data_IF_700334798362
#
_entry.id   IF_700334798362
#
_cell.length_a   1.000
_cell.length_b   1.000
_cell.length_c   1.000
_cell.angle_alpha   90.00
_cell.angle_beta   90.00
_cell.angle_gamma   90.00
#
_symmetry.space_group_name_H-M   'P 1'
#
loop_
_entity.id
_entity.type
_entity.pdbx_description
1 polymer ?
#
# COMPACT_ATOMS: atom_id res chain seq x y z
N UNK A 1 64.07 49.91 -22.45
CA UNK A 1 63.28 48.52 -23.51
C UNK A 1 61.91 47.83 -22.23
N UNK A 2 60.39 47.87 -22.43
CA UNK A 2 59.61 47.63 -21.64
C UNK A 2 59.60 46.69 -21.17
N UNK A 3 58.84 45.95 -20.00
CA UNK A 3 57.60 45.43 -19.82
C UNK A 3 57.76 44.39 -18.16
N UNK A 4 57.54 45.33 -17.47
CA UNK A 4 55.48 44.86 -16.73
C UNK A 4 55.54 43.44 -16.11
N UNK A 5 54.67 44.18 -15.04
CA UNK A 5 54.56 43.37 -13.57
C UNK A 5 53.21 41.70 -13.93
N UNK A 6 53.21 40.89 -13.36
CA UNK A 6 52.38 40.23 -12.98
C UNK A 6 52.43 39.28 -12.08
N UNK A 7 51.14 39.66 -10.87
CA UNK A 7 50.87 39.24 -9.88
C UNK A 7 50.05 37.94 -9.91
N UNK A 8 50.23 36.83 -9.30
CA UNK A 8 49.07 35.89 -9.29
C UNK A 8 49.63 35.07 -7.96
N UNK A 9 49.17 35.09 -6.91
CA UNK A 9 48.23 34.87 -6.10
C UNK A 9 47.74 33.30 -5.46
N UNK A 10 47.91 33.14 -4.36
CA UNK A 10 46.33 32.33 -3.14
C UNK A 10 46.46 31.14 -3.68
N UNK A 11 47.07 30.52 -2.40
CA UNK A 11 47.00 29.96 -1.33
C UNK A 11 45.15 29.51 -1.11
N UNK A 12 44.93 28.31 -2.00
CA UNK A 12 43.92 27.87 -1.48
C UNK A 12 43.72 26.33 -0.30
N UNK A 13 44.04 26.53 1.06
CA UNK A 13 43.07 25.79 1.70
C UNK A 13 41.99 25.00 1.53
N UNK A 14 42.25 24.00 1.08
CA UNK A 14 40.38 22.97 1.64
C UNK A 14 40.57 21.42 2.11
N UNK A 15 40.58 21.86 3.15
CA UNK A 15 40.59 20.41 3.84
C UNK A 15 39.16 19.87 3.19
N UNK A 16 39.27 18.39 2.64
CA UNK A 16 38.19 18.33 2.10
C UNK A 16 37.25 17.32 3.41
N UNK A 17 36.51 18.29 3.91
CA UNK A 17 35.21 17.76 5.20
C UNK A 17 34.48 16.46 4.20
N UNK A 18 34.65 15.15 5.19
CA UNK A 18 34.24 14.06 5.17
C UNK A 18 32.59 14.77 5.42
N UNK A 19 31.19 14.41 4.09
CA UNK A 19 30.44 14.26 4.46
C UNK A 19 29.92 12.99 3.86
N UNK A 20 29.79 12.51 5.32
CA UNK A 20 28.76 11.22 5.38
C UNK A 20 27.25 11.25 5.87
N UNK A 21 26.68 11.56 4.38
CA UNK A 21 25.94 11.91 4.23
C UNK A 21 24.70 10.49 4.26
N UNK A 22 24.45 10.41 5.75
CA UNK A 22 23.18 9.81 5.20
C UNK A 22 22.33 8.57 4.31
N UNK A 23 22.97 7.01 4.47
CA UNK A 23 21.45 6.02 4.21
C UNK A 23 20.43 6.66 4.97
N UNK A 24 19.39 7.16 4.08
CA UNK A 24 17.82 6.80 4.19
C UNK A 24 17.26 5.55 3.33
N UNK A 25 16.91 4.54 4.22
CA UNK A 25 17.37 3.41 4.51
C UNK A 25 15.23 3.77 4.34
N UNK A 26 15.21 3.75 3.07
CA UNK A 26 13.36 3.48 2.90
C UNK A 26 12.47 2.24 3.29
N UNK A 27 12.89 2.03 4.66
CA UNK A 27 12.39 0.57 5.00
C UNK A 27 11.08 1.09 4.71
N UNK A 28 10.56 0.29 3.77
CA UNK A 28 8.91 0.65 3.70
C UNK A 28 8.40 0.07 4.37
N UNK A 29 7.70 0.56 5.42
CA UNK A 29 7.06 0.29 6.33
C UNK A 29 5.43 -0.39 5.92
N UNK A 30 5.50 -1.67 5.58
CA UNK A 30 4.34 -1.87 5.32
C UNK A 30 3.63 -2.08 6.70
N UNK A 31 2.95 -1.00 6.93
CA UNK A 31 2.02 -0.81 8.22
C UNK A 31 0.77 -1.57 7.69
N UNK A 32 0.59 -2.95 8.87
CA UNK A 32 0.05 -3.65 8.97
C UNK A 32 -1.48 -2.87 9.71
N UNK A 33 -2.91 -2.69 9.10
CA UNK A 33 -4.01 -1.86 9.52
C UNK A 33 -3.85 -1.82 11.26
N UNK A 34 -4.00 -0.42 11.94
CA UNK A 34 -4.04 -0.43 12.97
C UNK A 34 -5.00 -1.42 13.98
N UNK A 35 -5.79 -1.88 14.33
CA UNK A 35 -6.93 -2.71 14.71
C UNK A 35 -7.76 -1.85 16.07
N UNK A 36 -7.13 -0.56 16.38
CA UNK A 36 -8.14 0.39 16.63
C UNK A 36 -9.21 0.86 15.82
N UNK A 37 -10.29 1.12 17.02
CA UNK A 37 -11.97 1.43 16.10
C UNK A 37 -11.85 0.99 15.20
N UNK A 38 -12.65 -0.42 16.21
CA UNK A 38 -13.46 -1.63 14.64
C UNK A 38 -14.63 -1.32 15.12
N UNK A 39 -15.51 -1.99 14.50
CA UNK A 39 -16.72 -2.53 14.25
C UNK A 39 -17.18 -3.44 15.65
N UNK A 40 -18.07 -3.30 16.09
CA UNK A 40 -18.39 -4.25 16.95
C UNK A 40 -17.93 -5.80 16.74
N UNK A 41 -17.50 -6.84 17.75
CA UNK A 41 -17.22 -8.29 17.68
C UNK A 41 -18.49 -9.00 16.59
N UNK A 42 -18.08 -9.84 15.52
CA UNK A 42 -19.52 -10.42 15.12
C UNK A 42 -19.73 -9.05 13.57
N UNK A 43 -20.23 -7.57 14.31
CA UNK A 43 -20.55 -7.03 13.34
C UNK A 43 -19.71 -7.53 11.58
N UNK A 44 -18.32 -7.28 11.51
CA UNK A 44 -18.02 -7.56 9.83
C UNK A 44 -17.88 -9.20 9.78
N UNK A 45 -18.52 -9.68 8.86
CA UNK A 45 -18.22 -10.91 8.30
C UNK A 45 -17.70 -11.24 6.86
N UNK A 46 -16.36 -12.04 6.21
CA UNK A 46 -15.82 -12.40 5.32
C UNK A 46 -17.17 -12.16 4.07
N UNK A 47 -18.85 -12.76 4.35
CA UNK A 47 -20.33 -12.21 3.86
C UNK A 47 -19.93 -11.09 3.04
N UNK A 48 -19.71 -9.93 3.89
CA UNK A 48 -19.76 -8.95 3.86
C UNK A 48 -18.55 -7.83 2.91
N UNK A 49 -17.55 -8.58 3.44
CA UNK A 49 -16.02 -8.51 3.15
C UNK A 49 -16.04 -8.75 1.61
N UNK A 50 -16.27 -9.84 1.02
CA UNK A 50 -16.15 -10.69 -0.09
C UNK A 50 -17.08 -9.80 -1.44
N UNK A 51 -18.26 -9.32 -1.36
CA UNK A 51 -18.68 -8.62 -2.36
C UNK A 51 -17.83 -7.15 -2.67
N UNK A 52 -16.96 -6.61 -1.95
CA UNK A 52 -16.28 -5.60 -1.86
C UNK A 52 -15.11 -5.82 -3.05
N UNK A 53 -14.86 -7.40 -2.80
CA UNK A 53 -13.49 -7.58 -4.28
C UNK A 53 -14.09 -8.39 -5.49
N UNK A 54 -14.95 -9.04 -5.08
CA UNK A 54 -15.54 -10.26 -5.90
C UNK A 54 -16.33 -8.78 -7.28
N UNK A 55 -16.82 -7.44 -6.73
CA UNK A 55 -17.51 -6.77 -7.52
C UNK A 55 -16.86 -6.57 -8.47
N UNK A 56 -17.61 -5.95 -9.94
CA UNK A 56 -17.03 -5.52 -11.17
C UNK A 56 -17.12 -3.88 -11.12
N UNK A 57 -17.90 -3.32 -10.79
CA UNK A 57 -18.67 -1.90 -10.14
C UNK A 57 -16.89 -0.95 -9.82
N UNK A 58 -17.33 0.08 -9.66
CA UNK A 58 -16.26 1.43 -9.94
C UNK A 58 -15.16 1.43 -8.62
N UNK A 59 -15.37 -0.12 -7.74
CA UNK A 59 -14.91 0.04 -6.09
C UNK A 59 -14.17 -1.28 -6.55
N UNK A 60 -14.79 -2.32 -7.32
CA UNK A 60 -14.37 -3.56 -7.25
C UNK A 60 -13.44 -3.93 -7.78
N UNK A 61 -12.33 -5.03 -7.11
CA UNK A 61 -11.11 -5.60 -7.61
C UNK A 61 -11.46 -6.48 -8.68
N UNK A 62 -12.16 -7.55 -8.62
CA UNK A 62 -12.34 -8.49 -9.55
C UNK A 62 -12.48 -7.57 -11.28
N UNK A 63 -12.93 -6.33 -11.32
CA UNK A 63 -12.62 -5.97 -12.59
C UNK A 63 -11.18 -5.85 -13.31
N UNK A 64 -10.09 -6.01 -12.53
CA UNK A 64 -8.44 -6.01 -12.93
C UNK A 64 -7.74 -6.68 -12.41
N UNK A 65 -8.11 -7.55 -11.27
CA UNK A 65 -7.82 -8.94 -10.49
C UNK A 65 -8.14 -9.94 -10.95
N UNK A 66 -8.59 -10.40 -12.11
CA UNK A 66 -8.99 -11.55 -12.20
C UNK A 66 -8.47 -13.13 -13.18
N UNK A 67 -9.22 -14.33 -13.59
CA UNK A 67 -8.20 -14.65 -13.94
C UNK A 67 -7.96 -15.22 -15.48
N UNK A 68 -8.37 -13.55 -16.22
CA UNK A 68 -7.85 -13.47 -17.41
C UNK A 68 -6.71 -12.25 -17.12
N UNK A 69 -6.86 -11.55 -16.55
CA UNK A 69 -6.13 -10.08 -15.92
C UNK A 69 -5.74 -10.50 -14.48
N UNK A 70 -4.89 -11.47 -14.14
CA UNK A 70 -4.32 -11.13 -13.08
C UNK A 70 -3.14 -10.63 -12.27
N UNK A 71 -3.99 -9.20 -12.78
CA UNK A 71 -2.77 -8.21 -12.36
C UNK A 71 -2.31 -8.50 -11.16
N UNK A 72 -0.57 -8.46 -11.08
CA UNK A 72 0.34 -8.51 -9.76
C UNK A 72 0.15 -9.77 -9.51
N UNK A 73 -0.94 -11.07 -10.09
CA UNK A 73 -0.73 -12.31 -9.77
C UNK A 73 -2.05 -12.03 -8.63
N UNK A 74 -2.95 -11.63 -8.49
CA UNK A 74 -4.14 -11.22 -7.80
C UNK A 74 -5.46 -12.03 -8.82
N UNK A 75 -6.49 -12.38 -7.79
CA UNK A 75 -7.57 -13.07 -8.37
C UNK A 75 -8.71 -12.75 -7.70
N UNK A 76 -9.51 -11.87 -7.40
CA UNK A 76 -10.86 -11.92 -6.72
C UNK A 76 -11.73 -12.55 -7.38
N UNK A 77 -11.94 -13.25 -8.39
CA UNK A 77 -13.73 -13.80 -9.01
C UNK A 77 -13.78 -15.19 -8.05
N UNK A 78 -14.20 -14.65 -7.44
CA UNK A 78 -14.99 -15.58 -6.15
C UNK A 78 -14.88 -15.57 -4.99
N UNK A 79 -15.87 -15.96 -3.62
CA UNK A 79 -15.38 -15.32 -2.17
C UNK A 79 -14.32 -16.40 -1.86
N UNK A 80 -13.67 -17.58 -2.47
CA UNK A 80 -13.15 -18.93 -1.93
C UNK A 80 -11.28 -18.35 -2.45
N UNK A 81 -11.25 -17.58 -3.86
CA UNK A 81 -10.05 -17.26 -4.35
C UNK A 81 -9.82 -15.58 -3.79
N UNK A 82 -10.84 -14.85 -3.04
CA UNK A 82 -10.59 -13.60 -2.69
C UNK A 82 -10.20 -13.92 -1.53
N UNK A 83 -10.76 -15.11 -0.59
CA UNK A 83 -10.27 -15.08 0.59
C UNK A 83 -8.77 -15.56 1.02
N UNK A 84 -8.26 -16.34 0.15
CA UNK A 84 -6.89 -17.01 -0.19
C UNK A 84 -5.97 -15.74 -0.11
N UNK A 85 -6.58 -14.74 -1.17
CA UNK A 85 -5.92 -13.49 -1.54
C UNK A 85 -5.77 -12.85 -0.46
N UNK A 86 -6.70 -12.49 0.41
CA UNK A 86 -6.30 -11.58 1.70
C UNK A 86 -5.80 -12.17 2.69
N UNK A 87 -5.69 -13.95 3.05
CA UNK A 87 -4.93 -14.15 3.83
C UNK A 87 -3.83 -13.90 3.94
N UNK A 88 -3.49 -14.22 2.64
CA UNK A 88 -1.90 -14.12 2.21
C UNK A 88 -1.44 -12.76 1.99
N UNK A 89 -1.78 -11.55 1.37
CA UNK A 89 -1.27 -10.50 1.02
C UNK A 89 -2.27 -9.28 1.97
N UNK A 90 -2.63 -9.57 2.85
CA UNK A 90 -3.53 -8.55 3.74
C UNK A 90 -3.15 -7.12 3.46
N UNK A 91 -2.10 -7.04 4.19
CA UNK A 91 -1.23 -5.89 4.38
C UNK A 91 -1.07 -5.26 3.71
N UNK A 92 -0.26 -5.53 2.23
CA UNK A 92 -0.72 -5.59 0.77
C UNK A 92 -1.85 -4.70 -0.03
N UNK A 93 -2.86 -5.47 0.40
CA UNK A 93 -4.19 -5.34 -0.34
C UNK A 93 -4.44 -4.16 0.27
N UNK A 94 -4.53 -3.84 1.62
CA UNK A 94 -5.19 -2.80 2.15
C UNK A 94 -4.43 -1.64 2.29
N UNK A 95 -3.21 -1.48 2.19
CA UNK A 95 -2.15 -0.15 2.05
C UNK A 95 -2.75 0.18 0.82
N UNK A 96 -3.06 -0.30 -0.15
CA UNK A 96 -3.00 0.21 -1.37
C UNK A 96 -4.62 0.42 -1.89
N UNK A 97 -5.31 0.56 -0.75
CA UNK A 97 -6.93 0.85 -0.64
C UNK A 97 -7.15 1.98 0.10
N UNK A 98 -6.21 1.95 1.23
CA UNK A 98 -6.04 3.04 2.37
C UNK A 98 -5.18 4.61 1.72
N UNK A 99 -4.78 3.90 0.96
CA UNK A 99 -4.26 5.19 0.57
C UNK A 99 -4.81 5.68 -0.68
N UNK A 100 -5.26 4.84 -1.01
CA UNK A 100 -6.47 5.27 -2.55
C UNK A 100 -5.24 5.34 -3.93
N UNK A 101 -4.35 4.16 -3.56
CA UNK A 101 -3.74 3.81 -4.73
C UNK A 101 -4.56 3.28 -5.74
N UNK A 102 -5.43 1.83 -5.40
CA UNK A 102 -6.85 1.34 -5.94
C UNK A 102 -7.87 1.86 -5.34
N UNK A 103 -8.78 1.84 -6.37
CA UNK A 103 -8.91 1.46 -7.94
C UNK A 103 -8.05 2.69 -8.13
N UNK A 104 -7.09 2.25 -9.40
CA UNK A 104 -6.31 3.12 -10.41
C UNK A 104 -7.48 3.84 -11.09
N UNK A 105 -8.45 3.53 -11.37
CA UNK A 105 -9.95 3.98 -12.05
C UNK A 105 -11.12 3.38 -11.31
N UNK A 106 -11.64 4.58 -10.60
CA UNK A 106 -12.41 4.35 -9.91
C UNK A 106 -12.61 4.97 -8.80
N UNK A 107 -13.72 4.69 -8.07
CA UNK A 107 -14.29 5.28 -6.92
C UNK A 107 -13.77 4.63 -5.91
N UNK A 108 -13.01 5.51 -5.07
CA UNK A 108 -11.66 5.30 -3.60
C UNK A 108 -13.10 4.66 -2.67
N UNK A 109 -12.38 4.01 -2.31
CA UNK A 109 -12.91 3.25 -1.03
C UNK A 109 -13.27 4.69 0.02
N UNK A 110 -14.52 4.34 0.92
CA UNK A 110 -14.83 5.55 1.99
C UNK A 110 -13.93 4.67 3.51
N UNK A 111 -14.23 5.58 4.30
CA UNK A 111 -13.66 5.32 5.69
C UNK A 111 -14.39 4.04 6.39
N UNK A 112 -16.01 4.15 6.17
CA UNK A 112 -16.70 3.03 6.09
C UNK A 112 -16.36 1.55 5.50
N UNK A 113 -15.83 1.58 4.06
CA UNK A 113 -15.26 0.49 3.41
C UNK A 113 -14.14 0.11 4.47
N UNK A 114 -13.47 0.94 4.78
CA UNK A 114 -11.91 0.35 5.34
C UNK A 114 -12.30 0.08 6.65
N UNK A 115 -13.00 0.41 7.39
CA UNK A 115 -13.36 0.05 8.98
C UNK A 115 -14.02 -1.28 8.79
N UNK A 116 -14.73 -1.90 7.63
CA UNK A 116 -15.66 -3.27 7.48
C UNK A 116 -14.32 -3.96 6.92
N UNK A 117 -13.37 -3.78 6.35
CA UNK A 117 -12.11 -4.65 5.94
C UNK A 117 -11.36 -4.71 6.82
N UNK A 118 -11.40 -3.87 7.37
CA UNK A 118 -10.21 -3.89 8.92
C UNK A 118 -10.85 -4.74 10.31
N UNK A 119 -11.95 -4.39 10.24
CA UNK A 119 -12.72 -5.11 11.46
C UNK A 119 -13.21 -6.57 11.26
N UNK A 120 -12.98 -6.89 9.92
CA UNK A 120 -12.98 -8.51 9.85
C UNK A 120 -12.17 -9.04 10.27
N UNK A 121 -10.59 -8.80 9.42
CA UNK A 121 -9.29 -8.60 9.70
C UNK A 121 -9.22 -8.77 10.83
N UNK A 122 -9.15 -8.03 11.84
CA UNK A 122 -8.12 -7.96 13.15
C UNK A 122 -9.34 -8.69 14.17
N UNK A 123 -10.77 -9.05 13.69
CA UNK A 123 -11.37 -9.74 14.54
C UNK A 123 -11.00 -11.30 13.93
N UNK A 124 -10.07 -11.84 13.38
CA UNK A 124 -9.71 -12.82 12.99
C UNK A 124 -9.69 -13.43 11.82
N UNK A 125 -10.15 -12.65 10.70
CA UNK A 125 -10.55 -12.88 8.95
C UNK A 125 -11.21 -14.57 8.86
N UNK A 126 -12.35 -14.52 9.73
CA UNK A 126 -12.95 -16.17 9.78
C UNK A 126 -13.52 -15.83 8.39
N UNK A 127 -13.40 -17.60 7.94
CA UNK A 127 -14.28 -17.67 6.41
C UNK A 127 -15.67 -18.23 7.03
N UNK A 128 -16.58 -17.49 6.55
CA UNK A 128 -18.03 -18.71 7.51
C UNK A 128 -18.07 -19.31 6.10
N UNK A 129 -17.74 -20.76 6.39
CA UNK A 129 -18.82 -22.03 5.38
C UNK A 129 -19.72 -21.62 5.65
N UNK A 130 -20.63 -22.10 4.15
CA UNK A 130 -22.42 -21.50 4.33
C UNK A 130 -22.55 -22.84 5.19
#
# INVERSE_FOLDING_TARGET
>A
MSSQIDSHLLTWSRLAGLAAGALLALAGCSSSPNCDDLLPAGSASFRDVAPMFTDKGPKGCAQCHNTKEPVYGLNFEGPAVTYDALNRRFDAIYDQVETGSMPRKGERWTQADLKLLRSWYCQGAIYETP
#
